data_IF_115243379939
#
_entry.id   IF_115243379939
#
_cell.length_a   1.000
_cell.length_b   1.000
_cell.length_c   1.000
_cell.angle_alpha   90.00
_cell.angle_beta   90.00
_cell.angle_gamma   90.00
#
_symmetry.space_group_name_H-M   'P 1'
#
loop_
_entity.id
_entity.type
_entity.pdbx_description
1 polymer ?
#
# COMPACT_ATOMS: atom_id res chain seq x y z
N UNK A 1 -54.58 -40.94 -14.85
CA UNK A 1 -53.43 -39.39 -14.23
C UNK A 1 -52.77 -40.04 -12.70
N UNK A 2 -51.60 -40.36 -12.79
CA UNK A 2 -50.78 -40.81 -11.97
C UNK A 2 -50.25 -40.22 -11.83
N UNK A 3 -50.33 -39.33 -10.50
CA UNK A 3 -49.68 -38.68 -8.91
C UNK A 3 -48.51 -39.68 -8.54
N UNK A 4 -47.19 -39.33 -9.68
CA UNK A 4 -46.17 -39.47 -8.76
C UNK A 4 -45.81 -38.96 -7.12
N UNK A 5 -45.94 -39.80 -6.10
CA UNK A 5 -45.69 -39.29 -4.74
C UNK A 5 -44.06 -38.69 -4.72
N UNK A 6 -43.88 -37.72 -4.47
CA UNK A 6 -42.64 -36.92 -4.10
C UNK A 6 -41.84 -37.83 -3.02
N UNK A 7 -41.05 -38.80 -3.86
CA UNK A 7 -39.93 -39.49 -3.53
C UNK A 7 -39.34 -39.44 -1.77
N UNK A 8 -39.45 -39.80 -0.89
CA UNK A 8 -39.35 -40.29 0.83
C UNK A 8 -37.78 -39.99 1.24
N UNK A 9 -36.81 -39.13 0.02
CA UNK A 9 -35.39 -40.05 0.11
C UNK A 9 -34.77 -38.91 0.90
N UNK A 10 -35.13 -38.09 1.64
CA UNK A 10 -34.87 -37.33 2.47
C UNK A 10 -35.30 -36.78 3.80
N UNK A 11 -36.33 -37.90 4.49
CA UNK A 11 -36.46 -37.85 5.86
C UNK A 11 -35.26 -38.12 6.44
N UNK A 12 -34.66 -37.23 7.29
CA UNK A 12 -33.16 -37.31 7.51
C UNK A 12 -34.12 -37.45 9.15
N UNK A 13 -33.49 -38.47 9.93
CA UNK A 13 -34.25 -38.30 11.72
C UNK A 13 -33.90 -36.94 12.00
N UNK A 14 -34.98 -36.77 12.89
CA UNK A 14 -34.75 -35.11 13.33
C UNK A 14 -34.03 -35.20 14.47
N UNK A 15 -33.36 -36.33 14.70
CA UNK A 15 -31.97 -36.39 15.65
C UNK A 15 -30.76 -36.00 15.00
N UNK A 16 -30.83 -36.34 13.73
CA UNK A 16 -29.36 -36.86 13.11
C UNK A 16 -29.59 -34.93 11.91
N UNK A 17 -30.60 -34.80 11.96
CA UNK A 17 -30.75 -32.90 11.74
C UNK A 17 -30.41 -32.05 12.65
N UNK A 18 -30.66 -32.27 13.91
CA UNK A 18 -30.57 -31.27 15.12
C UNK A 18 -29.07 -31.76 15.77
N UNK A 19 -28.71 -32.23 15.80
CA UNK A 19 -27.49 -33.03 15.60
C UNK A 19 -26.14 -32.17 14.99
N UNK A 20 -26.57 -32.34 13.52
CA UNK A 20 -25.62 -31.67 12.43
C UNK A 20 -25.81 -30.14 12.52
N UNK A 21 -26.79 -29.60 12.96
CA UNK A 21 -27.05 -27.94 13.17
C UNK A 21 -26.53 -27.72 14.31
N UNK A 22 -26.17 -28.47 15.06
CA UNK A 22 -25.65 -27.88 16.89
C UNK A 22 -24.13 -28.31 16.14
N UNK A 23 -23.80 -28.94 15.82
CA UNK A 23 -22.57 -29.07 15.39
C UNK A 23 -21.72 -28.33 14.30
N UNK A 24 -22.57 -27.56 13.06
CA UNK A 24 -22.00 -26.80 12.26
C UNK A 24 -21.88 -25.27 13.11
N UNK A 25 -23.11 -25.10 13.73
CA UNK A 25 -23.21 -23.80 14.95
C UNK A 25 -21.42 -24.14 15.66
N UNK A 26 -21.24 -24.80 16.20
CA UNK A 26 -20.37 -25.03 17.62
C UNK A 26 -19.00 -24.69 16.35
N UNK A 27 -18.97 -25.51 15.48
CA UNK A 27 -17.78 -25.39 14.94
C UNK A 27 -17.56 -23.73 13.92
N UNK A 28 -18.83 -23.34 13.32
CA UNK A 28 -18.67 -21.98 13.26
C UNK A 28 -18.55 -20.83 14.47
N UNK A 29 -18.67 -20.97 15.59
CA UNK A 29 -18.51 -20.10 16.70
C UNK A 29 -16.79 -20.39 17.21
N UNK A 30 -16.21 -21.99 16.95
CA UNK A 30 -14.98 -21.90 17.39
C UNK A 30 -14.51 -21.27 16.22
N UNK A 31 -14.21 -21.53 15.01
CA UNK A 31 -13.60 -20.71 13.70
C UNK A 31 -13.93 -19.40 14.18
N UNK A 32 -15.20 -18.50 14.39
CA UNK A 32 -15.34 -17.38 14.60
C UNK A 32 -14.83 -16.24 15.44
N UNK A 33 -14.26 -17.24 16.92
CA UNK A 33 -13.78 -16.64 17.99
C UNK A 33 -12.25 -17.36 18.27
N UNK A 34 -11.61 -17.80 16.94
CA UNK A 34 -9.98 -18.25 16.53
C UNK A 34 -9.66 -16.75 15.87
N UNK A 35 -10.62 -16.10 14.31
CA UNK A 35 -10.27 -15.39 13.53
C UNK A 35 -10.46 -14.19 14.29
N UNK A 36 -11.52 -14.04 15.10
CA UNK A 36 -11.71 -12.58 16.27
C UNK A 36 -10.48 -12.31 16.82
N UNK A 37 -9.87 -13.54 18.23
CA UNK A 37 -9.01 -13.12 19.02
C UNK A 37 -7.06 -12.99 17.36
N UNK A 38 -7.32 -13.36 16.92
CA UNK A 38 -6.05 -13.33 15.16
C UNK A 38 -6.48 -11.87 15.23
N UNK A 39 -7.19 -10.98 15.22
CA UNK A 39 -7.76 -9.96 14.39
C UNK A 39 -7.10 -8.66 15.62
N UNK A 40 -7.68 -9.17 16.87
CA UNK A 40 -7.87 -8.73 18.12
C UNK A 40 -5.93 -8.14 18.44
N UNK A 41 -5.49 -9.49 18.42
CA UNK A 41 -3.84 -9.50 18.36
C UNK A 41 -3.34 -8.54 17.42
N UNK A 42 -3.37 -8.63 15.87
CA UNK A 42 -2.75 -7.98 15.32
C UNK A 42 -3.17 -6.61 15.14
N UNK A 43 -4.62 -6.12 15.99
CA UNK A 43 -4.30 -4.86 15.90
C UNK A 43 -4.06 -4.08 17.17
N UNK A 44 -4.05 -4.89 17.82
CA UNK A 44 -3.37 -4.33 18.94
C UNK A 44 -1.76 -4.27 19.10
N UNK A 45 -0.91 -5.43 18.37
CA UNK A 45 0.70 -5.14 18.13
C UNK A 45 0.63 -3.83 16.80
N UNK A 46 -0.25 -3.77 15.76
CA UNK A 46 0.47 -2.45 14.95
C UNK A 46 -0.39 -1.36 16.04
N UNK A 47 -1.17 -1.37 17.04
CA UNK A 47 -1.51 -0.36 17.59
C UNK A 47 -0.33 0.33 18.90
N UNK A 48 0.14 -1.09 19.39
CA UNK A 48 1.61 -0.49 20.13
C UNK A 48 2.36 -0.38 19.08
N UNK A 49 2.89 -0.91 18.17
CA UNK A 49 3.69 -0.28 17.29
C UNK A 49 3.46 1.21 17.19
N UNK A 50 2.52 1.29 16.29
CA UNK A 50 1.80 3.01 16.04
C UNK A 50 2.11 3.76 16.78
N UNK A 51 1.81 3.07 18.31
CA UNK A 51 2.00 4.38 19.84
C UNK A 51 3.31 4.75 19.57
N UNK A 52 4.56 3.94 19.31
CA UNK A 52 5.90 4.05 19.55
C UNK A 52 6.49 4.73 18.51
N UNK A 53 5.56 5.26 17.31
CA UNK A 53 6.10 6.18 16.44
C UNK A 53 6.10 7.40 16.78
N UNK A 54 6.78 8.30 16.45
CA UNK A 54 6.97 10.00 16.05
C UNK A 54 5.05 10.08 15.02
N UNK A 55 4.85 11.38 15.18
CA UNK A 55 3.23 11.72 14.43
C UNK A 55 4.19 11.62 13.32
N UNK A 56 5.05 12.18 12.65
CA UNK A 56 5.97 12.07 11.11
C UNK A 56 5.49 10.20 10.90
N UNK A 57 6.63 9.54 11.46
CA UNK A 57 6.48 8.19 11.03
C UNK A 57 5.56 7.70 10.98
N UNK A 58 4.35 8.07 11.61
CA UNK A 58 3.17 7.65 11.89
C UNK A 58 2.51 7.91 10.28
N UNK A 59 2.60 9.03 9.85
CA UNK A 59 2.09 9.84 8.73
C UNK A 59 2.43 8.90 7.34
N UNK A 60 3.56 8.47 7.50
CA UNK A 60 4.26 7.52 6.52
C UNK A 60 4.77 6.08 6.38
N UNK A 61 4.19 5.65 7.88
CA UNK A 61 3.78 3.83 7.79
C UNK A 61 2.99 3.01 7.07
N UNK A 62 2.30 3.19 6.72
CA UNK A 62 1.54 2.51 5.82
C UNK A 62 2.18 2.93 4.27
N UNK A 63 3.11 4.15 3.99
CA UNK A 63 3.88 4.48 2.97
C UNK A 63 5.16 3.22 2.99
N UNK A 64 5.58 2.57 4.03
CA UNK A 64 6.92 1.51 3.64
C UNK A 64 7.00 0.44 3.07
N UNK A 65 5.72 0.00 2.26
CA UNK A 65 5.40 -1.35 1.92
C UNK A 65 5.62 -0.81 0.49
N UNK A 66 5.48 1.01 -0.11
CA UNK A 66 4.90 1.05 -1.39
C UNK A 66 5.94 1.77 -2.08
N UNK A 67 7.41 2.70 -0.96
CA UNK A 67 8.39 3.29 -1.66
C UNK A 67 9.34 2.83 -0.92
N UNK A 68 10.47 2.42 -1.17
CA UNK A 68 11.48 2.23 -0.52
C UNK A 68 12.33 2.75 0.60
N UNK A 69 12.00 4.32 -0.20
CA UNK A 69 12.92 5.28 0.90
C UNK A 69 11.89 6.35 1.23
N UNK A 70 11.39 6.11 2.50
CA UNK A 70 10.76 7.21 3.17
C UNK A 70 11.40 9.04 3.34
N UNK A 71 12.56 8.27 3.59
CA UNK A 71 13.25 10.05 3.67
C UNK A 71 13.03 10.94 2.77
N UNK A 72 12.88 10.52 1.45
CA UNK A 72 12.70 10.87 0.13
C UNK A 72 11.96 11.58 0.07
N UNK A 73 10.48 11.33 0.62
CA UNK A 73 9.34 11.67 0.50
C UNK A 73 9.40 13.26 1.21
N UNK A 74 9.66 12.97 3.20
CA UNK A 74 10.10 14.34 3.45
C UNK A 74 11.13 15.16 2.99
N UNK A 75 12.28 14.52 2.02
CA UNK A 75 12.94 15.82 1.48
C UNK A 75 12.25 16.21 0.61
N UNK A 76 11.66 15.85 -0.10
CA UNK A 76 10.84 16.05 -1.69
C UNK A 76 9.84 17.20 -1.06
N UNK A 77 8.74 16.81 0.15
CA UNK A 77 8.22 17.68 1.20
C UNK A 77 8.68 19.06 1.92
N UNK A 78 10.26 18.98 1.50
CA UNK A 78 10.75 19.84 2.10
C UNK A 78 11.60 21.26 0.92
N UNK A 79 11.57 20.04 0.29
CA UNK A 79 12.80 21.25 -0.95
C UNK A 79 11.77 21.52 -2.56
N UNK A 80 10.83 21.42 -2.86
CA UNK A 80 10.22 21.17 -3.99
C UNK A 80 8.92 22.25 -2.82
N UNK A 81 8.56 23.48 -3.85
CA UNK A 81 8.52 24.58 -3.77
C UNK A 81 6.82 24.23 -3.23
N UNK A 82 5.66 24.95 -2.70
CA UNK A 82 4.06 24.42 -2.49
C UNK A 82 3.51 24.59 -4.03
N UNK A 83 4.31 25.85 -4.22
CA UNK A 83 3.29 26.14 -5.80
C UNK A 83 4.03 25.85 -7.27
N UNK A 84 4.97 24.50 -6.89
CA UNK A 84 5.62 24.12 -7.94
C UNK A 84 4.79 22.70 -8.26
N UNK A 85 5.23 21.71 -9.15
CA UNK A 85 5.29 20.72 -9.76
C UNK A 85 6.03 19.74 -10.01
N UNK A 86 5.57 18.51 -9.79
CA UNK A 86 6.73 17.33 -9.73
C UNK A 86 6.38 15.69 -10.80
N UNK A 87 7.25 15.85 -10.88
CA UNK A 87 7.18 14.08 -11.50
C UNK A 87 8.10 13.02 -10.63
N UNK A 88 7.33 11.91 -10.81
CA UNK A 88 7.77 10.80 -10.13
C UNK A 88 8.51 9.71 -11.26
N UNK A 89 10.00 9.98 -11.54
CA UNK A 89 10.87 9.03 -12.42
C UNK A 89 11.16 7.66 -12.17
N UNK A 90 11.29 6.46 -12.90
CA UNK A 90 11.35 5.46 -12.17
C UNK A 90 12.86 4.94 -13.42
N UNK A 91 14.13 4.65 -13.28
CA UNK A 91 15.17 3.99 -14.19
C UNK A 91 14.40 2.64 -14.80
N UNK A 92 14.64 2.18 -16.06
CA UNK A 92 14.36 0.68 -16.57
C UNK A 92 14.93 -0.49 -15.48
N UNK A 93 15.83 -0.13 -15.02
CA UNK A 93 16.53 -1.14 -14.13
C UNK A 93 16.74 -1.21 -12.78
N UNK A 94 15.39 -0.09 -12.16
CA UNK A 94 15.57 -0.14 -10.51
C UNK A 94 15.48 -1.80 -9.85
N UNK A 95 16.40 -1.62 -9.72
CA UNK A 95 16.55 -2.92 -8.74
C UNK A 95 15.39 -3.51 -7.58
N UNK A 96 14.87 -2.25 -6.87
CA UNK A 96 13.22 -2.40 -5.99
C UNK A 96 12.07 -2.52 -6.41
N UNK A 97 12.15 -2.33 -8.09
CA UNK A 97 10.84 -2.15 -8.53
C UNK A 97 9.96 -3.22 -9.11
N UNK A 98 8.76 -3.34 -8.43
CA UNK A 98 8.00 -4.52 -9.26
C UNK A 98 7.23 -3.70 -10.26
N UNK A 99 6.68 -4.32 -11.51
CA UNK A 99 5.71 -3.03 -12.25
C UNK A 99 4.55 -2.91 -11.59
N UNK A 100 4.21 -3.11 -10.45
CA UNK A 100 2.97 -2.77 -10.14
C UNK A 100 3.79 -1.12 -8.51
N UNK A 101 5.13 -1.32 -8.31
CA UNK A 101 5.87 -0.28 -7.55
C UNK A 101 5.82 1.34 -7.91
N UNK A 102 5.42 1.38 -9.54
CA UNK A 102 5.80 2.48 -10.23
C UNK A 102 4.24 3.18 -9.50
N UNK A 103 3.09 2.55 -10.03
CA UNK A 103 1.60 3.20 -10.21
C UNK A 103 1.27 3.77 -8.49
N UNK A 104 1.71 2.75 -8.06
CA UNK A 104 1.69 3.08 -6.42
C UNK A 104 2.78 3.92 -5.59
N UNK A 105 3.83 3.96 -6.18
CA UNK A 105 4.62 5.10 -5.61
C UNK A 105 3.99 6.47 -6.33
N UNK A 106 3.74 6.78 -7.43
CA UNK A 106 3.23 7.51 -8.22
C UNK A 106 1.49 8.36 -7.15
N UNK A 107 1.11 7.39 -6.79
CA UNK A 107 -0.44 7.53 -6.18
C UNK A 107 -0.01 8.00 -4.59
N UNK A 108 1.08 7.32 -4.03
CA UNK A 108 1.76 7.85 -2.57
C UNK A 108 2.20 9.36 -2.64
N UNK A 109 2.89 9.74 -3.80
CA UNK A 109 3.25 10.95 -3.68
C UNK A 109 2.32 12.21 -4.04
N UNK A 110 1.42 11.41 -5.05
CA UNK A 110 -0.07 12.61 -5.44
C UNK A 110 -0.87 12.92 -4.08
N UNK A 111 -0.79 12.24 -2.68
CA UNK A 111 -0.83 12.66 -1.52
C UNK A 111 -0.57 12.92 -0.66
N UNK A 112 0.66 12.24 -0.72
CA UNK A 112 2.00 12.90 0.60
C UNK A 112 2.40 14.46 -0.14
N UNK A 113 2.32 14.78 -1.47
CA UNK A 113 2.75 16.18 -1.47
C UNK A 113 1.90 16.99 -1.83
N UNK A 114 0.96 16.58 -1.49
CA UNK A 114 -0.64 18.23 -1.69
C UNK A 114 -0.01 19.42 -0.65
N UNK A 115 -0.08 20.41 -1.15
CA UNK A 115 -1.24 20.98 -2.39
C UNK A 115 -0.58 20.76 -3.82
N UNK A 116 1.06 20.26 -3.98
CA UNK A 116 1.96 20.22 -5.17
C UNK A 116 1.06 19.39 -6.43
N UNK A 117 1.12 19.72 -7.63
CA UNK A 117 0.73 18.28 -8.21
C UNK A 117 1.71 17.27 -9.08
N UNK A 118 1.48 16.38 -9.81
CA UNK A 118 2.12 15.90 -10.42
C UNK A 118 2.27 16.52 -11.86
N UNK A 119 3.18 16.44 -12.64
CA UNK A 119 3.34 16.82 -14.10
C UNK A 119 4.29 16.46 -14.69
N UNK A 120 4.13 16.10 -16.48
CA UNK A 120 5.65 14.90 -17.12
C UNK A 120 6.68 16.36 -17.52
N UNK A 121 5.96 17.60 -17.46
CA UNK A 121 6.68 18.58 -17.56
C UNK A 121 7.49 19.69 -16.45
N UNK A 122 7.64 18.76 -15.36
CA UNK A 122 7.93 19.21 -13.70
C UNK A 122 9.37 19.15 -14.39
N UNK A 123 9.89 20.75 -13.41
CA UNK A 123 11.05 20.81 -13.28
C UNK A 123 11.64 20.15 -12.25
N UNK A 124 11.01 19.50 -11.08
CA UNK A 124 11.18 18.59 -9.81
C UNK A 124 11.03 17.48 -10.09
N UNK A 125 12.18 16.43 -10.22
CA UNK A 125 11.89 15.53 -10.70
C UNK A 125 12.37 14.40 -8.96
N UNK A 126 11.40 13.20 -8.38
CA UNK A 126 11.96 12.33 -7.97
C UNK A 126 12.01 11.09 -8.39
N UNK A 127 13.85 10.99 -8.36
CA UNK A 127 14.31 9.96 -9.35
C UNK A 127 14.36 8.83 -8.48
N UNK A 128 13.84 7.13 -8.81
CA UNK A 128 14.08 6.47 -8.57
C UNK A 128 15.11 5.39 -9.42
N UNK A 129 16.19 5.15 -9.49
CA UNK A 129 17.79 4.93 -9.96
C UNK A 129 17.19 5.54 -11.78
N UNK A 130 17.14 6.40 -12.25
CA UNK A 130 16.97 7.27 -13.75
C UNK A 130 17.82 7.48 -13.73
N UNK A 131 18.62 7.63 -15.14
CA UNK A 131 19.38 7.99 -15.81
C UNK A 131 19.26 9.35 -15.86
N UNK A 132 19.95 10.24 -15.07
CA UNK A 132 20.27 11.47 -15.02
C UNK A 132 20.36 12.47 -16.98
N UNK A 133 21.30 11.41 -17.40
CA UNK A 133 22.00 11.94 -18.61
C UNK A 133 21.16 12.28 -19.25
N UNK A 134 19.93 11.76 -19.25
CA UNK A 134 18.67 12.08 -20.27
C UNK A 134 18.36 13.64 -20.29
N UNK A 135 18.43 13.80 -18.97
CA UNK A 135 18.28 15.15 -18.50
C UNK A 135 19.49 16.46 -19.00
N UNK A 136 20.32 15.86 -19.32
CA UNK A 136 21.82 16.26 -19.55
C UNK A 136 22.50 17.38 -18.36
N UNK A 137 23.15 18.57 -18.91
CA UNK A 137 23.65 19.52 -17.90
C UNK A 137 22.62 20.28 -16.97
N UNK A 138 21.35 20.35 -17.48
CA UNK A 138 20.57 21.18 -17.06
C UNK A 138 19.75 20.33 -15.65
N UNK A 139 20.45 18.66 -15.24
CA UNK A 139 19.62 18.02 -13.90
C UNK A 139 20.92 18.66 -12.78
N UNK A 140 20.33 19.24 -12.05
CA UNK A 140 21.20 19.44 -10.96
C UNK A 140 20.31 18.10 -9.73
N UNK A 141 21.54 17.54 -9.05
CA UNK A 141 20.55 16.45 -7.85
C UNK A 141 21.12 17.51 -7.05
N UNK A 142 19.52 17.78 -6.50
CA UNK A 142 19.76 18.22 -5.05
C UNK A 142 19.58 18.06 -3.65
N UNK A 143 19.23 16.39 -3.69
CA UNK A 143 19.71 15.83 -2.78
C UNK A 143 19.16 13.75 -3.52
N UNK A 144 20.05 13.13 -2.50
CA UNK A 144 20.72 12.08 -2.40
C UNK A 144 20.21 11.10 -1.62
N UNK A 145 19.36 10.13 -1.69
CA UNK A 145 19.07 9.23 -0.57
C UNK A 145 20.07 7.88 -0.64
N UNK A 146 19.61 6.81 -0.10
CA UNK A 146 20.27 5.40 -0.26
C UNK A 146 19.08 4.74 -1.60
N UNK A 147 19.84 3.63 -1.52
CA UNK A 147 18.78 2.96 -2.92
C UNK A 147 18.78 3.20 -4.04
N UNK A 148 19.84 4.49 -4.53
CA UNK A 148 19.67 5.31 -5.84
C UNK A 148 18.22 6.15 -5.98
N UNK A 149 18.05 6.43 -5.22
CA UNK A 149 16.94 7.10 -5.02
C UNK A 149 17.55 9.06 -4.63
N UNK A 150 16.84 9.76 -6.10
CA UNK A 150 17.39 11.45 -5.43
C UNK A 150 16.62 12.30 -5.96
N UNK A 151 16.39 13.63 -5.38
CA UNK A 151 15.67 14.75 -5.85
C UNK A 151 16.22 15.66 -6.80
N UNK A 152 15.84 15.30 -7.58
CA UNK A 152 16.62 16.72 -8.57
C UNK A 152 16.01 17.45 -9.06
N UNK A 153 16.66 19.03 -9.43
CA UNK A 153 15.82 20.08 -10.31
C UNK A 153 16.49 20.09 -11.77
N UNK A 154 15.51 20.22 -12.58
CA UNK A 154 15.96 20.41 -14.19
C UNK A 154 15.95 22.08 -14.17
N UNK A 155 16.74 22.53 -14.68
CA UNK A 155 17.08 24.26 -15.24
C UNK A 155 16.94 24.43 -16.46
N UNK A 156 15.86 25.34 -16.73
CA UNK A 156 15.37 25.39 -18.36
C UNK A 156 15.74 25.65 -19.16
#
# INVERSE_FOLDING_TARGET
>A
MNRREPSSWLEWPDGVLRAGVVFLVAVTAVTVGIRYSQVVRDLSGTASHNSALSFSDREIAGGNAVIPDQTAAYEARGLIPVDETYHVAFGADYAGGTPLTRPFAESFYLYFLMPRRPSDDARWLICYGCDLAEYGHRAKVVWRGPDDVSIVRVEP
#
